data_IF_802640287068
#
_entry.id   IF_802640287068
#
_cell.length_a   1.000
_cell.length_b   1.000
_cell.length_c   1.000
_cell.angle_alpha   90.00
_cell.angle_beta   90.00
_cell.angle_gamma   90.00
#
_symmetry.space_group_name_H-M   'P 1'
#
loop_
_entity.id
_entity.type
_entity.pdbx_description
1 polymer ?
#
# COMPACT_ATOMS: atom_id res chain seq x y z
N UNK A 1 0.73 -21.07 2.49
CA UNK A 1 1.91 -20.36 1.64
C UNK A 1 1.23 -19.24 0.49
N UNK A 2 1.17 -17.89 0.49
CA UNK A 2 0.36 -17.31 -0.35
C UNK A 2 0.71 -17.00 -2.07
N UNK A 3 -0.62 -17.08 -2.85
CA UNK A 3 -0.19 -17.35 -4.20
C UNK A 3 -0.05 -15.76 -4.39
N UNK A 4 1.34 -15.29 -5.43
CA UNK A 4 1.51 -14.16 -5.41
C UNK A 4 1.51 -14.25 -7.18
N UNK A 5 1.04 -13.09 -7.45
CA UNK A 5 0.48 -12.33 -8.44
C UNK A 5 0.73 -11.11 -8.94
N UNK A 6 1.81 -11.10 -10.12
CA UNK A 6 2.86 -9.87 -10.19
C UNK A 6 2.12 -9.02 -11.57
N UNK A 7 1.77 -7.83 -11.75
CA UNK A 7 1.34 -7.49 -13.36
C UNK A 7 2.10 -5.88 -13.93
N UNK A 8 3.01 -6.39 -14.99
CA UNK A 8 3.89 -5.61 -15.42
C UNK A 8 3.84 -5.54 -17.15
N UNK A 9 4.47 -4.47 -17.83
CA UNK A 9 3.99 -3.90 -18.62
C UNK A 9 4.20 -2.01 -19.07
N UNK A 10 3.97 -1.64 -20.04
CA UNK A 10 4.30 -0.72 -20.65
C UNK A 10 2.94 0.85 -19.56
N UNK A 11 3.29 1.50 -19.42
CA UNK A 11 2.22 2.56 -19.33
C UNK A 11 1.15 2.88 -20.16
N UNK A 12 -0.14 2.69 -19.22
CA UNK A 12 -1.18 3.00 -20.13
C UNK A 12 -1.56 1.48 -20.90
N UNK A 13 -1.21 0.35 -20.35
CA UNK A 13 -1.43 -0.87 -20.83
C UNK A 13 -2.99 -1.44 -20.30
N UNK A 14 -3.26 -0.96 -18.98
CA UNK A 14 -4.52 -1.40 -18.57
C UNK A 14 -3.86 -2.01 -17.57
N UNK A 15 -3.30 -2.33 -16.43
CA UNK A 15 -2.89 -3.15 -15.38
C UNK A 15 -3.18 -2.77 -14.48
N UNK A 16 -3.59 -1.54 -13.93
CA UNK A 16 -4.52 -1.24 -12.54
C UNK A 16 -5.48 -1.92 -12.94
N UNK A 17 -6.37 -1.81 -14.26
CA UNK A 17 -7.62 -2.01 -14.51
C UNK A 17 -7.34 -3.65 -14.53
N UNK A 18 -6.76 -4.90 -15.17
CA UNK A 18 -6.27 -6.10 -15.04
C UNK A 18 -6.80 -6.53 -13.36
N UNK A 19 -5.45 -5.88 -12.79
CA UNK A 19 -5.24 -6.09 -10.94
C UNK A 19 -6.49 -5.95 -10.29
N UNK A 20 -7.47 -4.59 -10.43
CA UNK A 20 -8.43 -4.61 -9.92
C UNK A 20 -9.84 -5.77 -9.97
N UNK A 21 -10.00 -5.88 -11.67
CA UNK A 21 -10.62 -6.84 -11.82
C UNK A 21 -10.39 -8.35 -11.45
N UNK A 22 -9.34 -8.60 -11.49
CA UNK A 22 -8.47 -10.03 -10.74
C UNK A 22 -8.72 -10.02 -9.57
N UNK A 23 -8.61 -9.12 -8.31
CA UNK A 23 -8.56 -8.78 -7.19
C UNK A 23 -10.38 -9.02 -7.03
N UNK A 24 -11.13 -8.33 -7.14
CA UNK A 24 -12.67 -8.65 -7.48
C UNK A 24 -13.17 -10.28 -8.15
N UNK A 25 -13.08 -10.74 -8.76
CA UNK A 25 -13.15 -12.18 -9.30
C UNK A 25 -12.46 -12.84 -8.50
N UNK A 26 -11.06 -12.84 -7.71
CA UNK A 26 -10.57 -13.42 -6.29
C UNK A 26 -11.67 -13.68 -5.19
N UNK A 27 -12.07 -12.38 -4.87
CA UNK A 27 -13.11 -12.32 -3.51
C UNK A 27 -14.04 -12.79 -3.58
N UNK A 28 -15.05 -12.56 -4.87
CA UNK A 28 -16.18 -12.78 -5.17
C UNK A 28 -16.45 -14.55 -5.53
N UNK A 29 -15.72 -15.27 -6.08
CA UNK A 29 -15.64 -16.58 -6.34
C UNK A 29 -14.96 -17.32 -5.72
N UNK A 30 -13.73 -16.83 -5.11
CA UNK A 30 -12.74 -17.84 -4.46
C UNK A 30 -12.83 -17.90 -3.31
N UNK A 31 -13.09 -16.13 -2.58
CA UNK A 31 -13.90 -16.34 -1.09
C UNK A 31 -12.61 -16.52 -0.25
N UNK A 32 -11.08 -15.82 -1.01
CA UNK A 32 -10.10 -15.94 -0.30
C UNK A 32 -9.64 -14.56 0.06
N UNK A 33 -9.13 -14.12 1.22
CA UNK A 33 -8.50 -13.22 1.65
C UNK A 33 -7.24 -12.94 0.55
N UNK A 34 -7.40 -11.51 -0.22
CA UNK A 34 -6.68 -10.40 -1.00
C UNK A 34 -5.79 -9.59 -0.13
N UNK A 35 -4.42 -9.24 0.03
CA UNK A 35 -3.84 -8.45 0.08
C UNK A 35 -3.49 -8.06 -1.64
N UNK A 36 -3.62 -6.82 -1.68
CA UNK A 36 -3.25 -5.69 -2.85
C UNK A 36 -2.43 -5.05 -2.42
N UNK A 37 -1.54 -4.97 -3.09
CA UNK A 37 -0.44 -3.69 -3.40
C UNK A 37 -0.18 -3.51 -4.72
N UNK A 38 -0.24 -1.36 -4.63
CA UNK A 38 -0.16 -0.94 -5.65
C UNK A 38 1.54 -0.22 -5.66
N UNK A 39 1.90 -1.02 -6.54
CA UNK A 39 3.31 -0.75 -6.48
C UNK A 39 3.78 0.77 -8.00
N UNK A 40 2.62 1.08 -7.94
CA UNK A 40 2.72 2.20 -9.12
C UNK A 40 3.00 3.92 -8.22
N UNK A 41 3.57 4.57 -8.75
CA UNK A 41 4.07 5.70 -8.30
C UNK A 41 2.95 6.73 -8.69
N UNK A 42 1.92 6.62 -9.22
CA UNK A 42 0.51 6.95 -10.14
C UNK A 42 -0.30 5.94 -9.15
N UNK A 43 -0.45 6.22 -7.81
CA UNK A 43 -1.28 5.56 -6.99
C UNK A 43 -2.93 5.15 -7.71
N UNK A 44 -3.49 4.36 -8.48
CA UNK A 44 -4.70 3.88 -9.21
C UNK A 44 -5.48 3.06 -8.64
N UNK A 45 -5.18 2.09 -7.78
CA UNK A 45 -5.93 0.89 -7.51
C UNK A 45 -6.68 0.81 -6.57
N UNK A 46 -6.55 1.95 -5.37
CA UNK A 46 -7.57 2.13 -4.72
C UNK A 46 -8.89 3.10 -4.94
N UNK A 47 -8.88 3.65 -6.15
CA UNK A 47 -9.61 3.99 -7.05
C UNK A 47 -10.77 3.20 -7.58
N UNK A 48 -10.09 2.51 -8.18
CA UNK A 48 -10.13 1.43 -9.21
C UNK A 48 -11.18 0.02 -8.07
N UNK A 49 -10.69 -0.07 -7.04
CA UNK A 49 -11.54 -1.12 -6.18
C UNK A 49 -12.46 0.16 -5.45
N UNK A 50 -12.75 1.20 -5.53
CA UNK A 50 -13.67 1.94 -4.66
C UNK A 50 -12.98 1.92 -2.67
N UNK A 51 -12.07 1.62 -2.55
CA UNK A 51 -11.10 1.96 -1.45
C UNK A 51 -10.44 3.01 -0.79
N UNK A 52 -10.80 3.59 0.36
CA UNK A 52 -10.72 4.82 0.60
C UNK A 52 -8.78 4.70 0.96
N UNK A 53 -8.32 5.23 0.89
CA UNK A 53 -6.70 5.15 1.64
C UNK A 53 -6.34 6.40 2.27
N UNK A 54 -5.93 6.43 3.68
CA UNK A 54 -5.39 7.47 4.73
C UNK A 54 -4.08 7.80 4.40
N UNK A 55 -3.22 6.44 4.01
CA UNK A 55 -1.64 6.57 4.15
C UNK A 55 -1.13 5.95 3.00
N UNK A 56 0.09 6.59 2.64
CA UNK A 56 1.09 5.38 0.99
C UNK A 56 2.67 5.23 1.60
N UNK A 57 3.11 4.34 1.59
CA UNK A 57 4.15 4.63 1.82
C UNK A 57 4.97 5.23 1.45
N UNK A 58 4.53 5.81 0.63
CA UNK A 58 5.45 7.05 0.10
C UNK A 58 5.31 8.66 0.95
N UNK A 59 4.54 8.85 1.48
CA UNK A 59 4.30 9.58 2.28
C UNK A 59 4.64 9.39 3.95
N UNK A 60 4.54 8.07 4.32
CA UNK A 60 5.34 7.54 5.43
C UNK A 60 6.63 8.00 5.31
N UNK A 61 7.21 7.53 4.26
CA UNK A 61 9.18 7.63 3.99
C UNK A 61 9.22 9.40 3.92
N UNK A 62 8.60 9.70 3.91
CA UNK A 62 8.74 11.85 3.22
C UNK A 62 8.70 12.35 4.96
N UNK A 63 7.50 11.71 5.29
CA UNK A 63 7.37 12.14 6.81
C UNK A 63 8.17 12.27 7.27
N UNK A 64 9.09 10.52 7.81
CA UNK A 64 9.95 10.07 8.27
C UNK A 64 11.19 10.70 8.20
N UNK A 65 11.60 11.12 7.07
CA UNK A 65 12.80 12.09 6.78
C UNK A 65 12.82 13.40 7.25
N UNK A 66 11.57 13.82 7.04
CA UNK A 66 11.67 15.55 7.70
C UNK A 66 11.87 15.37 9.09
N UNK A 67 11.09 14.03 9.94
CA UNK A 67 11.32 13.94 11.58
C UNK A 67 12.74 14.07 11.96
N UNK A 68 13.33 12.98 10.93
CA UNK A 68 14.56 12.84 11.23
C UNK A 68 15.59 14.71 10.73
N UNK A 69 15.39 15.08 9.62
CA UNK A 69 15.78 16.11 9.65
C UNK A 69 15.76 17.55 10.72
N UNK A 70 14.46 17.20 11.73
CA UNK A 70 14.31 18.18 12.26
C UNK A 70 14.50 18.23 13.91
N UNK A 71 15.49 17.33 13.74
CA UNK A 71 15.93 16.37 15.29
C UNK A 71 14.85 16.10 16.57
N UNK A 72 13.60 16.46 15.74
CA UNK A 72 12.69 16.29 16.58
C UNK A 72 12.70 15.23 17.78
N UNK A 73 12.18 15.53 19.24
CA UNK A 73 11.86 13.98 20.15
C UNK A 73 11.17 12.69 19.58
N UNK A 74 11.72 12.06 19.00
CA UNK A 74 10.92 10.66 18.86
C UNK A 74 10.15 9.76 19.75
N UNK A 75 8.24 9.85 19.21
CA UNK A 75 7.64 9.27 19.89
C UNK A 75 8.20 8.09 20.85
N UNK A 76 8.18 8.09 22.16
CA UNK A 76 7.96 6.94 23.09
C UNK A 76 9.10 6.21 23.31
N UNK A 77 10.94 6.76 22.96
CA UNK A 77 12.14 6.21 22.95
C UNK A 77 12.29 5.45 21.70
N UNK A 78 11.46 5.03 20.77
CA UNK A 78 11.25 3.96 19.71
C UNK A 78 12.09 4.62 18.70
N UNK A 79 13.05 3.29 18.09
CA UNK A 79 14.20 3.28 16.74
C UNK A 79 12.99 3.78 15.57
N UNK A 80 13.97 4.71 14.33
CA UNK A 80 13.15 5.02 13.55
C UNK A 80 12.38 3.92 12.85
N UNK A 81 13.55 2.94 12.88
CA UNK A 81 12.82 1.50 12.07
C UNK A 81 11.65 1.18 12.82
N UNK A 82 11.47 1.20 14.18
CA UNK A 82 9.95 0.14 14.99
C UNK A 82 9.40 1.58 14.52
N UNK A 83 9.05 2.38 14.70
CA UNK A 83 8.53 3.89 14.14
C UNK A 83 7.49 3.69 12.64
N UNK A 84 8.72 3.55 12.02
CA UNK A 84 7.91 3.47 10.46
C UNK A 84 7.35 1.86 10.42
N UNK A 85 8.02 0.79 10.56
CA UNK A 85 7.57 0.01 10.25
C UNK A 85 5.94 -0.60 10.89
N UNK A 86 5.90 0.29 11.92
CA UNK A 86 4.70 0.78 13.17
C UNK A 86 3.53 1.53 11.80
N UNK A 87 4.11 2.66 11.31
CA UNK A 87 2.74 3.33 10.56
C UNK A 87 2.64 2.28 9.12
N UNK A 88 3.95 1.99 8.71
CA UNK A 88 3.40 0.71 7.19
C UNK A 88 2.60 -0.28 8.22
N UNK A 89 2.31 -0.73 9.33
CA UNK A 89 1.23 -1.63 9.46
C UNK A 89 0.05 -0.82 9.89
N UNK A 90 0.07 0.60 10.34
CA UNK A 90 -1.27 1.66 10.38
C UNK A 90 -1.53 1.98 8.84
N UNK A 91 -1.04 1.48 8.08
CA UNK A 91 -1.72 2.15 6.83
C UNK A 91 -2.18 0.96 6.37
N UNK A 92 -2.20 -0.25 6.17
CA UNK A 92 -3.31 -1.38 6.33
C UNK A 92 -4.61 -0.92 6.00
N UNK A 93 -5.45 -0.91 5.26
CA UNK A 93 -6.72 -0.43 4.76
C UNK A 93 -7.68 -2.39 4.30
N UNK A 94 -8.38 -2.44 4.77
CA UNK A 94 -9.21 -3.45 4.87
C UNK A 94 -10.78 -3.03 4.44
N UNK A 95 -11.08 -3.99 3.21
CA UNK A 95 -12.31 -3.38 3.08
C UNK A 95 -13.58 -4.32 2.91
#
# INVERSE_FOLDING_TARGET
>A
MAYVIALAGKGGTGKTTIAALTIRYLIEKKKKAVLAVDADSNSCLNEALGAAVHATIGHLREDSLALVRSGAERPGGMSMEQLFDYQVQQAVVEA
#
